data_IF_621447962907
#
_entry.id   IF_621447962907
#
_cell.length_a   1.000
_cell.length_b   1.000
_cell.length_c   1.000
_cell.angle_alpha   90.00
_cell.angle_beta   90.00
_cell.angle_gamma   90.00
#
_symmetry.space_group_name_H-M   'P 1'
#
loop_
_entity.id
_entity.type
_entity.pdbx_description
1 polymer ?
#
# COMPACT_ATOMS: atom_id res chain seq x y z
N UNK A 1 36.56 -8.03 -26.83
CA UNK A 1 36.53 -8.92 -25.77
C UNK A 1 35.38 -9.01 -25.10
N UNK A 2 34.99 -10.58 -25.15
CA UNK A 2 33.70 -10.90 -24.61
C UNK A 2 34.04 -10.88 -22.94
N UNK A 3 32.54 -10.02 -22.34
CA UNK A 3 32.44 -9.75 -21.48
C UNK A 3 31.52 -10.50 -20.40
N UNK A 4 31.25 -11.36 -19.33
CA UNK A 4 30.30 -12.04 -18.65
C UNK A 4 29.33 -10.20 -17.96
N UNK A 5 28.28 -10.22 -17.69
CA UNK A 5 27.21 -9.40 -16.96
C UNK A 5 26.76 -9.93 -15.58
N UNK A 6 27.37 -9.48 -14.81
CA UNK A 6 27.07 -10.11 -13.39
C UNK A 6 26.01 -9.45 -12.64
N UNK A 7 25.40 -9.55 -13.95
CA UNK A 7 23.92 -9.85 -12.94
C UNK A 7 23.01 -10.89 -13.47
N UNK A 8 23.21 -11.37 -14.99
CA UNK A 8 22.42 -12.02 -15.28
C UNK A 8 23.30 -13.25 -16.12
N UNK A 9 24.57 -13.38 -15.64
CA UNK A 9 25.66 -14.05 -16.20
C UNK A 9 25.78 -14.25 -17.72
N UNK A 10 25.18 -13.31 -18.59
CA UNK A 10 25.26 -13.80 -20.08
C UNK A 10 26.42 -12.75 -20.60
N UNK A 11 26.54 -14.03 -21.43
CA UNK A 11 27.98 -13.41 -21.73
C UNK A 11 27.47 -11.98 -23.27
N UNK A 12 28.26 -10.63 -23.23
CA UNK A 12 28.58 -9.74 -24.11
C UNK A 12 29.72 -9.05 -24.61
N UNK A 13 29.40 -8.35 -25.64
CA UNK A 13 30.51 -7.81 -26.61
C UNK A 13 30.32 -6.22 -26.17
N UNK A 14 29.63 -6.11 -25.53
CA UNK A 14 29.61 -4.26 -24.85
C UNK A 14 30.44 -3.98 -24.45
N UNK A 15 30.98 -2.09 -24.50
CA UNK A 15 32.07 -1.91 -23.65
C UNK A 15 31.68 -1.85 -22.41
N UNK A 16 30.37 -1.74 -21.86
CA UNK A 16 30.20 -1.46 -20.29
C UNK A 16 30.18 -2.69 -19.93
N UNK A 17 30.47 -2.81 -18.49
CA UNK A 17 30.40 -3.92 -17.58
C UNK A 17 29.05 -5.08 -17.57
N UNK A 18 27.98 -4.26 -18.18
CA UNK A 18 26.93 -4.86 -17.90
C UNK A 18 25.84 -5.29 -19.29
N UNK A 19 24.95 -6.20 -19.51
CA UNK A 19 24.83 -6.27 -20.95
C UNK A 19 23.71 -5.27 -21.51
N UNK A 20 22.90 -4.63 -20.66
CA UNK A 20 21.97 -4.13 -20.58
C UNK A 20 21.72 -3.08 -19.34
N UNK A 21 21.06 -1.46 -19.64
CA UNK A 21 20.60 -0.97 -18.78
C UNK A 21 19.71 -1.65 -17.18
N UNK A 22 19.16 -2.71 -18.15
CA UNK A 22 18.17 -3.24 -17.02
C UNK A 22 19.25 -3.99 -15.88
N UNK A 23 20.12 -4.86 -16.72
CA UNK A 23 20.71 -5.33 -15.89
C UNK A 23 21.76 -4.85 -14.82
N UNK A 24 22.25 -3.60 -15.32
CA UNK A 24 22.93 -2.54 -14.20
C UNK A 24 22.08 -1.94 -13.11
N UNK A 25 20.49 -1.63 -13.54
CA UNK A 25 19.43 -1.01 -12.66
C UNK A 25 19.23 -2.58 -11.53
N UNK A 26 19.08 -3.55 -11.90
CA UNK A 26 18.94 -4.82 -11.45
C UNK A 26 19.53 -5.19 -10.04
N UNK A 27 21.14 -5.34 -10.32
CA UNK A 27 22.00 -5.45 -9.85
C UNK A 27 22.21 -4.34 -9.03
N UNK A 28 22.07 -2.88 -9.20
CA UNK A 28 22.21 -2.16 -7.95
C UNK A 28 21.18 -2.41 -6.93
N UNK A 29 19.84 -2.44 -7.41
CA UNK A 29 18.79 -2.78 -6.50
C UNK A 29 19.34 -4.32 -5.50
N UNK A 30 19.91 -5.08 -5.82
CA UNK A 30 19.89 -5.99 -5.05
C UNK A 30 21.50 -6.26 -4.17
N UNK A 31 21.91 -5.38 -4.92
CA UNK A 31 23.51 -4.67 -3.66
C UNK A 31 22.99 -3.84 -2.79
N UNK A 32 21.98 -3.11 -2.87
CA UNK A 32 21.73 -2.30 -2.18
C UNK A 32 20.16 -2.16 -1.39
N UNK A 33 19.76 -3.27 -0.82
CA UNK A 33 18.41 -3.65 -0.98
C UNK A 33 18.19 -1.96 0.33
N UNK A 34 18.66 -2.05 1.06
CA UNK A 34 18.40 -0.96 2.10
C UNK A 34 17.77 0.62 1.79
N UNK A 35 18.91 0.82 0.37
CA UNK A 35 18.42 2.12 -0.45
C UNK A 35 16.81 1.84 -0.75
N UNK A 36 16.74 0.71 -1.47
CA UNK A 36 15.10 0.24 -1.96
C UNK A 36 14.17 0.31 -1.15
N UNK A 37 14.83 -0.07 0.24
CA UNK A 37 14.01 -0.31 1.49
C UNK A 37 13.50 1.41 2.20
N UNK A 38 14.64 2.37 2.42
CA UNK A 38 14.60 3.59 2.91
C UNK A 38 13.41 4.14 1.88
N UNK A 39 14.05 4.47 0.50
CA UNK A 39 12.96 4.59 -0.43
C UNK A 39 11.17 4.51 -0.36
N UNK A 40 11.05 2.87 -0.12
CA UNK A 40 10.04 2.58 0.03
C UNK A 40 9.60 3.09 1.52
N UNK A 41 10.42 3.00 2.26
CA UNK A 41 9.43 3.36 3.90
C UNK A 41 9.30 4.70 3.52
N UNK A 42 9.82 5.63 2.84
CA UNK A 42 9.57 7.37 3.05
C UNK A 42 8.20 7.41 2.03
N UNK A 43 8.24 6.69 0.91
CA UNK A 43 6.61 6.47 0.22
C UNK A 43 5.67 6.31 1.29
N UNK A 44 5.74 5.11 1.91
CA UNK A 44 4.86 4.46 2.98
C UNK A 44 4.22 5.81 3.88
N UNK A 45 5.42 6.31 4.89
CA UNK A 45 5.27 7.36 5.54
C UNK A 45 4.22 8.36 5.34
N UNK A 46 4.65 8.94 3.88
CA UNK A 46 3.94 10.17 3.64
C UNK A 46 2.55 9.58 2.78
N UNK A 47 1.92 8.40 2.28
CA UNK A 47 0.99 7.80 1.89
C UNK A 47 0.26 7.70 2.98
N UNK A 48 0.52 6.82 3.68
CA UNK A 48 0.27 6.68 5.22
C UNK A 48 -0.70 7.78 6.14
N UNK A 49 0.43 8.73 5.90
CA UNK A 49 -0.32 10.41 6.62
C UNK A 49 -1.43 10.91 5.32
N UNK A 50 -0.99 10.98 4.56
CA UNK A 50 -2.12 11.49 2.93
C UNK A 50 -3.73 10.77 3.50
N UNK A 51 -3.50 9.86 3.79
CA UNK A 51 -4.73 8.71 3.78
C UNK A 51 -5.26 9.05 5.15
N UNK A 52 -4.84 9.01 6.73
CA UNK A 52 -5.24 9.20 7.87
C UNK A 52 -5.42 10.37 7.78
N UNK A 53 -5.13 11.82 7.16
CA UNK A 53 -5.79 13.10 7.11
C UNK A 53 -7.21 12.94 6.13
N UNK A 54 -7.22 12.21 4.96
CA UNK A 54 -8.62 11.93 4.20
C UNK A 54 -9.68 11.01 5.17
N UNK A 55 -9.02 9.68 6.47
CA UNK A 55 -10.25 9.28 6.91
C UNK A 55 -10.78 10.38 8.14
N UNK A 56 -9.75 11.16 8.90
CA UNK A 56 -10.07 12.72 9.52
C UNK A 56 -10.95 13.63 9.12
N UNK A 57 -10.95 13.77 8.04
CA UNK A 57 -12.22 14.53 6.92
C UNK A 57 -13.18 13.80 6.86
N UNK A 58 -13.67 13.06 7.16
CA UNK A 58 -14.58 11.90 7.09
C UNK A 58 -15.11 11.41 8.09
N UNK A 59 -14.45 10.79 9.14
CA UNK A 59 -14.81 10.44 10.64
C UNK A 59 -15.36 9.46 10.57
N UNK A 60 -16.04 8.84 11.93
CA UNK A 60 -16.48 7.37 11.99
C UNK A 60 -17.89 7.96 11.81
N UNK A 61 -18.45 7.07 11.28
CA UNK A 61 -20.38 7.16 10.50
C UNK A 61 -21.34 6.72 11.95
N UNK A 62 -20.19 6.53 12.91
CA UNK A 62 -21.82 5.76 14.17
C UNK A 62 -21.16 7.11 15.27
N UNK A 63 -20.04 7.56 15.44
CA UNK A 63 -19.98 8.33 16.67
C UNK A 63 -18.91 9.68 16.31
N UNK A 64 -18.87 10.51 15.30
CA UNK A 64 -18.19 11.21 14.48
C UNK A 64 -16.62 11.39 15.31
N UNK A 65 -16.41 10.27 15.63
CA UNK A 65 -14.78 10.18 16.08
C UNK A 65 -13.85 10.32 14.65
N UNK A 66 -13.18 11.69 15.02
CA UNK A 66 -12.22 11.85 14.07
C UNK A 66 -10.77 13.04 14.04
N UNK A 67 -10.58 12.40 15.64
CA UNK A 67 -9.14 12.71 16.09
C UNK A 67 -7.75 11.88 15.39
N UNK A 68 -7.55 11.18 14.61
CA UNK A 68 -6.65 10.40 14.56
C UNK A 68 -7.03 9.43 13.84
N UNK A 69 -6.51 9.32 12.15
CA UNK A 69 -6.97 8.60 10.75
C UNK A 69 -6.41 7.14 11.51
N UNK A 70 -5.72 7.56 12.39
CA UNK A 70 -4.99 5.63 12.72
C UNK A 70 -5.66 4.45 13.10
N UNK A 71 -6.73 5.19 13.70
CA UNK A 71 -7.79 4.72 14.68
C UNK A 71 -9.23 4.85 14.03
N UNK A 72 -9.24 4.84 12.64
CA UNK A 72 -10.47 4.77 11.63
C UNK A 72 -10.19 3.92 10.81
N UNK A 73 -10.82 2.70 10.27
CA UNK A 73 -11.03 1.17 9.69
C UNK A 73 -12.08 1.29 9.12
N UNK A 74 -11.72 0.99 7.33
CA UNK A 74 -13.31 0.67 6.55
C UNK A 74 -13.86 -0.46 7.38
N UNK A 75 -15.02 -0.70 7.46
CA UNK A 75 -15.72 -1.75 7.44
C UNK A 75 -16.74 -2.18 6.48
N UNK A 76 -16.93 -3.38 6.04
CA UNK A 76 -17.46 -3.99 4.34
C UNK A 76 -18.56 -3.75 5.44
N UNK A 77 -19.52 -3.25 4.47
CA UNK A 77 -21.08 -3.63 4.87
C UNK A 77 -21.75 -4.71 3.97
N UNK A 78 -21.09 -4.76 2.77
CA UNK A 78 -21.33 -5.84 1.82
C UNK A 78 -20.35 -6.88 1.56
N UNK A 79 -20.04 -7.38 0.15
CA UNK A 79 -19.21 -8.44 -0.59
C UNK A 79 -18.19 -7.83 -0.15
N UNK A 80 -16.87 -8.37 0.21
CA UNK A 80 -15.86 -7.60 0.31
C UNK A 80 -14.74 -8.39 -1.09
N UNK A 81 -14.16 -7.79 -2.02
CA UNK A 81 -13.22 -8.15 -2.46
C UNK A 81 -12.02 -8.26 -2.47
N UNK A 82 -11.31 -7.37 -1.56
CA UNK A 82 -10.04 -6.89 -0.79
C UNK A 82 -10.21 -5.73 0.07
N UNK A 83 -9.50 -5.20 0.82
CA UNK A 83 -8.98 -4.62 1.65
C UNK A 83 -8.28 -2.96 0.97
N UNK A 84 -8.51 -2.33 1.18
CA UNK A 84 -7.80 -0.84 0.31
C UNK A 84 -7.18 -0.27 1.48
N UNK A 85 -5.96 -0.50 1.21
CA UNK A 85 -4.91 -0.10 2.10
C UNK A 85 -4.52 1.83 1.35
N UNK A 86 -3.38 2.36 2.35
CA UNK A 86 -2.98 3.52 1.85
C UNK A 86 -2.35 3.97 0.48
N UNK A 87 -1.98 2.70 0.33
CA UNK A 87 -0.79 2.80 -1.15
C UNK A 87 -1.62 2.19 -2.24
N UNK A 88 -2.72 1.48 -2.23
CA UNK A 88 -3.95 1.40 -3.18
C UNK A 88 -4.54 2.60 -3.77
N UNK A 89 -5.18 3.02 -1.93
CA UNK A 89 -5.89 4.39 -2.00
C UNK A 89 -5.20 5.50 -3.18
N UNK A 90 -3.29 5.68 -2.44
CA UNK A 90 -2.74 6.55 -3.23
C UNK A 90 -2.56 6.72 -5.09
N UNK A 91 -2.87 4.91 -5.60
CA UNK A 91 -2.91 5.22 -7.13
C UNK A 91 -4.12 5.38 -7.45
N UNK A 92 -5.30 5.30 -6.80
CA UNK A 92 -6.49 6.16 -6.94
C UNK A 92 -7.25 5.28 -8.36
N UNK A 93 -6.97 3.89 -8.71
CA UNK A 93 -7.95 3.33 -9.73
C UNK A 93 -9.57 2.67 -9.36
N UNK A 94 -10.14 3.00 -10.36
CA UNK A 94 -11.77 2.60 -10.17
C UNK A 94 -11.90 1.94 -9.37
N UNK A 95 -11.29 0.52 -9.62
CA UNK A 95 -11.81 -0.50 -8.59
C UNK A 95 -11.77 -0.03 -6.86
N UNK A 96 -10.60 0.55 -6.35
CA UNK A 96 -10.44 1.02 -5.38
C UNK A 96 -11.41 2.34 -4.73
N UNK A 97 -12.22 2.90 -5.60
CA UNK A 97 -13.40 3.63 -5.40
C UNK A 97 -14.66 2.67 -5.03
N UNK A 98 -14.68 2.01 -6.02
CA UNK A 98 -15.08 0.78 -6.31
C UNK A 98 -15.41 -0.03 -4.68
N UNK A 99 -14.89 -0.20 -3.86
CA UNK A 99 -14.20 -0.76 -2.73
C UNK A 99 -14.41 -0.08 -1.76
N UNK A 100 -14.36 0.82 -1.83
CA UNK A 100 -14.39 1.82 -0.88
C UNK A 100 -15.79 2.52 -0.73
N UNK A 101 -16.91 2.39 -2.13
CA UNK A 101 -18.31 2.64 -2.16
C UNK A 101 -19.27 1.62 -1.20
N UNK A 102 -18.59 -0.01 -1.20
CA UNK A 102 -19.05 -0.81 -0.31
C UNK A 102 -18.33 -0.96 1.22
N UNK A 103 -17.81 0.38 1.86
CA UNK A 103 -17.57 0.51 2.84
C UNK A 103 -18.02 1.73 3.77
N UNK A 104 -18.02 1.48 5.16
CA UNK A 104 -18.48 2.81 6.12
C UNK A 104 -17.16 2.52 6.63
N UNK A 105 -16.98 3.89 7.50
CA UNK A 105 -15.71 4.58 8.25
C UNK A 105 -15.77 4.59 9.76
N UNK A 106 -15.42 3.57 10.23
CA UNK A 106 -15.72 3.49 11.84
C UNK A 106 -14.14 3.88 12.46
N UNK A 107 -14.69 3.89 13.20
CA UNK A 107 -13.43 3.95 14.77
C UNK A 107 -13.69 3.00 15.31
N UNK A 108 -12.42 2.61 15.69
CA UNK A 108 -11.72 1.26 16.52
C UNK A 108 -13.19 0.31 16.98
N UNK A 109 -13.22 1.26 18.06
CA UNK A 109 -14.37 1.23 19.26
C UNK A 109 -15.58 0.43 18.37
N UNK A 110 -16.28 1.36 17.65
CA UNK A 110 -17.64 0.74 16.94
C UNK A 110 -17.20 -0.13 16.31
N UNK A 111 -16.63 -0.13 15.26
CA UNK A 111 -15.76 -1.18 14.22
C UNK A 111 -16.13 -2.70 15.37
N UNK A 112 -15.13 -2.80 16.46
CA UNK A 112 -15.22 -4.10 17.41
C UNK A 112 -16.65 -4.16 17.63
N UNK A 113 -17.54 -3.45 18.30
CA UNK A 113 -18.65 -3.64 18.52
C UNK A 113 -19.71 -4.05 17.71
N UNK A 114 -19.39 -3.71 16.16
CA UNK A 114 -19.92 -3.66 14.66
C UNK A 114 -19.68 -5.55 14.77
N UNK A 115 -18.77 -5.68 14.83
CA UNK A 115 -18.20 -7.24 14.30
C UNK A 115 -18.32 -8.08 15.54
N UNK A 116 -18.89 -7.63 16.74
CA UNK A 116 -19.38 -7.75 17.60
C UNK A 116 -20.95 -8.71 17.61
N UNK A 117 -21.72 -7.67 17.40
CA UNK A 117 -23.21 -7.53 16.51
C UNK A 117 -23.20 -8.53 15.69
N UNK A 118 -22.73 -8.68 14.27
CA UNK A 118 -22.36 -9.54 13.26
C UNK A 118 -22.44 -10.85 14.10
N UNK A 119 -21.56 -11.53 14.59
CA UNK A 119 -21.40 -12.80 15.09
C UNK A 119 -22.29 -13.28 15.75
N UNK A 120 -23.19 -12.50 16.32
CA UNK A 120 -24.12 -13.11 17.41
C UNK A 120 -25.71 -12.73 17.20
N UNK A 121 -25.58 -12.11 16.10
CA UNK A 121 -26.93 -12.02 15.08
C UNK A 121 -27.17 -13.35 14.05
N UNK A 122 -25.80 -14.02 13.84
CA UNK A 122 -26.41 -15.05 13.41
C UNK A 122 -27.00 -16.80 14.21
#
# INVERSE_FOLDING_TARGET
MVKVCPNCNKEHQKRERFCCSKCQVSYWHKAHPESTQRARQKFYTKVSKDFNTFKEGIGCTFCDYAKCGASLDYHHVGNKDFTVNAEEWHCGNERVKEELAKCILLCKNCHSELHYKERRGK
#
